data_IF_085857587318
#
_entry.id   IF_085857587318
#
_cell.length_a   1.000
_cell.length_b   1.000
_cell.length_c   1.000
_cell.angle_alpha   90.00
_cell.angle_beta   90.00
_cell.angle_gamma   90.00
#
_symmetry.space_group_name_H-M   'P 1'
#
loop_
_entity.id
_entity.type
_entity.pdbx_description
1 polymer ?
#
# COMPACT_ATOMS: atom_id res chain seq x y z
N UNK A 1 4.42 6.99 9.81
CA UNK A 1 4.44 8.38 8.58
C UNK A 1 6.15 8.59 8.87
N UNK A 2 7.02 8.01 7.90
CA UNK A 2 8.58 7.85 7.93
C UNK A 2 9.48 8.58 6.85
N UNK A 3 10.06 9.31 7.38
CA UNK A 3 10.91 10.29 6.20
C UNK A 3 11.90 9.27 5.45
N UNK A 4 11.89 9.25 3.92
CA UNK A 4 12.99 8.29 3.48
C UNK A 4 13.97 9.06 2.60
N UNK A 5 15.15 9.12 2.87
CA UNK A 5 15.88 10.25 2.01
C UNK A 5 16.49 9.47 0.29
N UNK A 6 15.73 8.00 0.21
CA UNK A 6 15.68 7.47 -1.01
C UNK A 6 17.03 7.07 -1.11
N UNK A 7 17.92 7.15 -2.59
CA UNK A 7 19.11 6.62 -3.44
C UNK A 7 19.29 7.75 -4.59
N UNK A 8 19.67 8.45 -4.34
CA UNK A 8 19.96 9.11 -6.08
C UNK A 8 20.76 8.00 -7.06
N UNK A 9 21.81 7.69 -6.50
CA UNK A 9 22.53 6.96 -7.18
C UNK A 9 21.78 5.48 -8.02
N UNK A 10 20.54 4.88 -7.25
CA UNK A 10 19.72 4.05 -8.04
C UNK A 10 18.32 4.89 -8.14
N UNK A 11 18.38 5.80 -8.95
CA UNK A 11 17.14 6.84 -8.89
C UNK A 11 15.74 6.67 -8.34
N UNK A 12 16.12 7.03 -6.77
CA UNK A 12 15.06 6.79 -5.94
C UNK A 12 14.82 7.67 -5.14
N UNK A 13 13.28 8.69 -5.79
CA UNK A 13 13.75 10.17 -5.09
C UNK A 13 13.43 10.19 -3.45
N UNK A 14 13.69 11.34 -2.55
CA UNK A 14 12.97 11.29 -1.53
C UNK A 14 11.26 10.98 -1.24
N UNK A 15 11.31 10.07 -0.11
CA UNK A 15 9.22 9.76 -0.17
C UNK A 15 9.25 10.46 1.28
N UNK A 16 7.92 10.36 1.69
CA UNK A 16 7.18 9.96 3.04
C UNK A 16 7.29 8.51 2.55
N UNK A 17 6.82 7.59 3.29
CA UNK A 17 6.63 6.33 3.62
C UNK A 17 5.64 5.55 5.14
N UNK A 18 5.07 5.29 4.58
CA UNK A 18 3.31 5.36 5.27
C UNK A 18 3.48 4.07 5.49
N UNK A 19 2.87 3.29 6.87
CA UNK A 19 3.02 2.11 7.13
C UNK A 19 1.74 1.64 8.26
N UNK A 20 0.74 1.10 7.92
CA UNK A 20 -0.26 0.55 8.79
C UNK A 20 -0.59 -0.10 9.86
N UNK A 21 -1.44 0.01 10.87
CA UNK A 21 -1.38 -0.96 12.01
C UNK A 21 -2.75 -1.41 11.99
N UNK A 22 -3.52 -2.40 11.81
CA UNK A 22 -4.96 -2.89 12.25
C UNK A 22 -5.52 -3.77 11.16
N UNK A 23 -4.81 -4.22 10.38
CA UNK A 23 -5.53 -5.11 9.40
C UNK A 23 -4.48 -6.70 10.03
N UNK A 24 -3.29 -6.17 10.13
CA UNK A 24 -2.74 -7.57 11.15
C UNK A 24 -3.74 -7.68 12.43
N UNK A 25 -3.52 -8.89 13.23
CA UNK A 25 -3.87 -9.11 14.55
C UNK A 25 -2.62 -8.36 15.23
N UNK A 26 -2.88 -7.33 15.88
CA UNK A 26 -1.58 -6.71 16.96
C UNK A 26 -1.88 -7.30 17.79
N UNK A 27 -2.92 -7.43 19.10
CA UNK A 27 -3.29 -7.88 19.80
C UNK A 27 -3.43 -9.37 20.61
N UNK A 28 -3.84 -10.43 19.55
CA UNK A 28 -4.18 -12.15 19.46
C UNK A 28 -5.24 -11.82 20.92
N UNK A 29 -6.41 -11.31 20.98
CA UNK A 29 -7.48 -11.55 21.97
C UNK A 29 -8.76 -11.02 21.76
N UNK A 30 -8.72 -11.52 20.45
CA UNK A 30 -10.12 -11.80 19.71
C UNK A 30 -11.37 -10.59 20.11
N UNK A 31 -10.20 -9.32 20.14
CA UNK A 31 -11.17 -7.74 19.99
C UNK A 31 -11.28 -7.51 18.95
N UNK A 32 -10.76 -7.54 17.14
CA UNK A 32 -11.16 -7.36 16.29
C UNK A 32 -10.68 -8.63 14.82
N UNK A 33 -9.71 -9.28 15.84
CA UNK A 33 -9.41 -10.39 14.43
C UNK A 33 -9.55 -11.72 15.29
N UNK A 34 -9.79 -13.04 15.13
CA UNK A 34 -9.99 -14.16 15.60
C UNK A 34 -8.57 -14.58 15.51
N UNK A 35 -8.08 -15.41 16.85
CA UNK A 35 -6.60 -15.49 17.05
C UNK A 35 -6.52 -16.66 16.38
N UNK A 36 -6.20 -17.19 15.53
CA UNK A 36 -5.86 -18.37 14.71
C UNK A 36 -4.45 -19.20 15.06
N UNK A 37 -3.50 -18.59 15.97
CA UNK A 37 -2.38 -18.75 16.14
C UNK A 37 -0.57 -18.57 15.60
N UNK A 38 0.51 -19.08 15.80
CA UNK A 38 1.42 -18.99 14.73
C UNK A 38 1.61 -19.24 13.20
N UNK A 39 0.93 -20.24 13.06
CA UNK A 39 0.83 -20.39 11.44
C UNK A 39 -0.26 -19.67 10.73
N UNK A 40 0.25 -19.54 9.47
CA UNK A 40 -0.37 -18.92 8.72
C UNK A 40 -0.49 -17.24 8.60
N UNK A 41 -1.70 -16.76 8.39
CA UNK A 41 -1.76 -15.21 8.09
C UNK A 41 -2.22 -14.57 9.79
N UNK A 42 -1.47 -13.31 9.63
CA UNK A 42 -1.87 -12.70 11.38
C UNK A 42 -3.21 -11.82 10.76
N UNK A 43 -4.17 -12.01 11.29
CA UNK A 43 -5.84 -11.26 11.08
C UNK A 43 -5.88 -11.38 9.53
N UNK A 44 -6.00 -10.40 8.71
CA UNK A 44 -5.59 -9.97 6.69
C UNK A 44 -4.39 -10.78 6.32
N UNK A 45 -3.47 -10.57 7.63
CA UNK A 45 -1.81 -11.34 6.70
C UNK A 45 -1.10 -10.05 5.80
N UNK A 46 -1.48 -9.09 6.18
CA UNK A 46 -0.69 -7.91 5.29
C UNK A 46 -1.08 -6.53 6.60
N UNK A 47 -0.17 -5.61 6.27
CA UNK A 47 -0.49 -4.29 6.36
C UNK A 47 -0.24 -3.36 5.03
N UNK A 48 -0.68 -2.57 4.86
CA UNK A 48 -0.75 -1.02 3.51
C UNK A 48 0.87 -0.92 3.71
N UNK A 49 1.60 -0.34 2.71
CA UNK A 49 2.35 0.57 3.06
C UNK A 49 2.41 1.76 2.11
N UNK A 50 2.36 2.69 1.68
CA UNK A 50 2.39 4.22 0.54
C UNK A 50 3.66 4.56 0.67
N UNK A 51 4.03 4.90 -0.59
CA UNK A 51 5.36 5.94 -0.77
C UNK A 51 4.76 7.27 -1.42
N UNK A 52 5.18 8.51 -0.89
CA UNK A 52 4.27 9.84 -1.44
C UNK A 52 6.09 10.44 -1.68
N UNK A 53 6.50 10.71 -2.81
CA UNK A 53 7.56 11.26 -3.46
C UNK A 53 7.20 12.74 -2.24
N UNK A 54 8.43 13.22 -1.88
CA UNK A 54 8.52 14.66 -0.64
C UNK A 54 8.56 15.91 -2.14
N UNK A 55 7.84 16.51 -1.86
CA UNK A 55 7.46 18.05 -2.16
C UNK A 55 9.06 19.17 -1.68
N UNK A 56 9.34 19.91 -2.60
CA UNK A 56 10.03 21.17 -1.98
C UNK A 56 9.29 21.75 -0.78
N UNK A 57 9.74 21.99 0.07
CA UNK A 57 9.71 22.80 1.42
C UNK A 57 8.53 22.03 2.20
N UNK A 58 8.41 20.57 2.00
CA UNK A 58 7.81 19.49 3.03
C UNK A 58 8.89 19.44 4.10
N UNK A 59 8.33 20.07 5.33
CA UNK A 59 9.05 19.58 6.65
C UNK A 59 8.46 18.64 7.49
N UNK A 60 7.21 18.19 6.91
CA UNK A 60 6.58 17.16 7.81
C UNK A 60 5.59 15.93 6.82
N UNK A 61 5.35 14.95 6.57
CA UNK A 61 4.43 14.07 6.08
C UNK A 61 2.92 14.91 6.10
N UNK A 62 2.59 15.09 4.94
CA UNK A 62 1.05 14.73 4.73
C UNK A 62 0.01 13.88 5.23
N UNK A 63 -0.81 14.05 6.14
CA UNK A 63 -1.79 13.35 6.33
C UNK A 63 -2.62 12.50 5.82
N UNK A 64 -2.91 12.93 4.52
CA UNK A 64 -4.25 12.51 3.93
C UNK A 64 -4.34 10.91 3.30
N UNK A 65 -2.28 10.43 3.21
CA UNK A 65 -2.63 9.26 2.92
C UNK A 65 -3.09 8.07 3.77
N UNK A 66 -3.18 8.44 5.17
CA UNK A 66 -3.55 7.96 6.03
C UNK A 66 -5.26 8.05 5.94
N UNK A 67 -5.71 8.36 5.76
CA UNK A 67 -7.01 8.65 5.20
C UNK A 67 -7.75 7.79 3.72
N UNK A 68 -6.30 7.50 2.99
CA UNK A 68 -6.81 6.98 1.93
C UNK A 68 -6.74 5.67 2.78
N UNK A 69 -5.83 4.99 3.24
CA UNK A 69 -5.52 3.57 3.60
C UNK A 69 -6.48 3.32 4.89
N UNK A 70 -7.43 4.22 5.40
CA UNK A 70 -8.26 4.12 6.09
C UNK A 70 -9.36 3.49 5.35
N UNK A 71 -9.91 4.33 4.19
CA UNK A 71 -10.98 4.08 3.14
C UNK A 71 -10.46 2.52 2.51
N UNK A 72 -9.21 1.96 2.46
CA UNK A 72 -9.09 0.48 2.26
C UNK A 72 -9.18 0.05 3.28
N UNK A 73 -8.74 -0.10 4.11
CA UNK A 73 -8.85 -0.74 5.33
C UNK A 73 -10.62 -0.77 5.60
N UNK A 74 -11.08 -0.26 5.58
CA UNK A 74 -12.79 -0.44 5.32
C UNK A 74 -13.41 -1.30 4.69
N UNK A 75 -12.73 -1.35 3.68
CA UNK A 75 -12.82 -1.70 2.17
C UNK A 75 -12.77 -3.48 2.74
N UNK A 76 -11.81 -3.77 2.74
CA UNK A 76 -11.22 -4.95 3.24
C UNK A 76 -12.02 -5.62 4.65
N UNK A 77 -12.19 -4.81 5.77
CA UNK A 77 -13.00 -5.44 6.74
C UNK A 77 -14.39 -5.71 6.68
N UNK A 78 -14.95 -4.87 5.06
CA UNK A 78 -16.50 -4.86 4.78
C UNK A 78 -16.32 -6.36 3.94
N UNK A 79 -15.81 -6.13 2.97
CA UNK A 79 -15.90 -7.53 1.64
C UNK A 79 -14.97 -9.21 2.28
N UNK A 80 -14.06 -8.78 3.39
CA UNK A 80 -13.63 -9.86 3.82
C UNK A 80 -12.40 -10.53 2.74
N UNK A 81 -11.99 -9.73 1.62
CA UNK A 81 -11.49 -9.71 0.51
C UNK A 81 -9.61 -9.65 1.14
N UNK A 82 -9.08 -10.18 1.31
CA UNK A 82 -7.50 -9.78 1.34
C UNK A 82 -7.19 -9.67 -0.48
N UNK A 83 -6.31 -8.83 -0.03
CA UNK A 83 -5.68 -7.88 -1.26
C UNK A 83 -4.00 -9.10 -1.39
N UNK A 84 -3.61 -9.61 -2.82
CA UNK A 84 -2.42 -9.61 -3.33
C UNK A 84 -1.66 -8.79 -4.39
N UNK A 85 -0.48 -8.85 -4.17
CA UNK A 85 0.30 -8.10 -5.24
C UNK A 85 -0.34 -8.24 -6.85
N UNK A 86 -0.27 -7.25 -7.25
CA UNK A 86 -0.80 -7.49 -8.39
C UNK A 86 -2.25 -7.20 -8.43
N UNK A 87 -3.03 -6.89 -7.67
CA UNK A 87 -4.39 -6.26 -7.38
C UNK A 87 -4.69 -5.04 -8.11
N UNK A 88 -5.66 -4.44 -8.19
CA UNK A 88 -5.89 -3.29 -8.60
C UNK A 88 -7.18 -2.39 -7.56
N UNK A 89 -7.05 -1.46 -7.48
CA UNK A 89 -8.35 -0.85 -6.76
C UNK A 89 -8.92 0.44 -7.36
N UNK A 90 -9.86 0.51 -8.27
CA UNK A 90 -10.62 1.21 -9.02
C UNK A 90 -11.22 2.11 -8.13
N UNK A 91 -10.38 3.34 -7.89
CA UNK A 91 -11.14 4.43 -7.34
C UNK A 91 -11.84 5.55 -7.28
N UNK A 92 -11.79 6.11 -8.90
CA UNK A 92 -12.12 6.98 -9.42
C UNK A 92 -12.81 8.47 -9.02
N UNK A 93 -11.28 8.29 -8.27
CA UNK A 93 -11.16 10.20 -7.31
C UNK A 93 -9.55 10.21 -7.36
N UNK A 94 -9.40 11.40 -7.21
CA UNK A 94 -8.12 11.72 -7.23
C UNK A 94 -7.33 11.30 -5.46
N UNK A 95 -6.55 11.13 -5.26
CA UNK A 95 -6.41 9.95 -3.89
C UNK A 95 -6.29 10.73 -2.87
N UNK A 96 -5.28 11.71 -3.46
CA UNK A 96 -5.25 13.45 -2.28
C UNK A 96 -6.18 14.59 -2.44
N UNK A 97 -7.69 14.13 -3.12
CA UNK A 97 -8.57 15.32 -2.99
C UNK A 97 -8.12 16.37 -3.88
N UNK A 98 -7.08 16.30 -4.63
CA UNK A 98 -7.00 17.39 -5.60
C UNK A 98 -7.53 17.56 -6.94
N UNK A 99 -6.84 17.85 -7.87
CA UNK A 99 -6.84 17.64 -9.54
C UNK A 99 -6.27 16.69 -10.16
N UNK A 100 -5.30 15.69 -9.47
CA UNK A 100 -4.37 14.79 -9.74
C UNK A 100 -5.00 13.91 -10.79
N UNK A 101 -4.07 13.61 -11.79
CA UNK A 101 -4.55 12.34 -12.21
C UNK A 101 -4.53 11.04 -12.28
N UNK A 102 -3.61 11.18 -10.51
CA UNK A 102 -3.84 9.60 -10.22
C UNK A 102 -4.72 9.54 -9.28
N UNK A 103 -5.82 8.49 -10.34
CA UNK A 103 -7.23 8.40 -9.38
C UNK A 103 -7.84 7.16 -8.82
N UNK A 104 -6.16 6.08 -9.06
CA UNK A 104 -6.68 4.62 -8.97
C UNK A 104 -5.09 3.93 -8.24
N UNK A 105 -5.50 2.75 -7.75
CA UNK A 105 -4.14 2.44 -6.93
C UNK A 105 -3.81 1.10 -8.05
N UNK A 106 -2.63 0.26 -8.16
CA UNK A 106 -1.98 -0.81 -7.86
C UNK A 106 -1.76 -1.45 -6.30
N UNK A 107 -1.32 -2.41 -6.33
CA UNK A 107 -0.91 -3.03 -5.02
C UNK A 107 0.65 -4.32 -5.22
N UNK A 108 1.37 -3.71 -5.01
CA UNK A 108 2.86 -4.66 -4.92
C UNK A 108 3.18 -4.68 -3.52
N UNK A 109 4.27 -5.33 -3.13
CA UNK A 109 5.13 -6.26 -2.32
C UNK A 109 6.04 -4.54 -2.31
N UNK A 110 6.08 -4.40 -0.75
CA UNK A 110 7.04 -3.55 -0.51
C UNK A 110 8.47 -3.81 -0.57
N UNK A 111 9.33 -3.03 -1.17
CA UNK A 111 10.44 -3.11 -1.71
C UNK A 111 11.45 -3.24 -0.63
N UNK A 112 11.12 -2.41 0.68
CA UNK A 112 11.96 -2.64 1.79
C UNK A 112 11.51 -3.60 3.01
N UNK A 113 10.22 -3.44 3.00
CA UNK A 113 9.70 -4.22 4.38
C UNK A 113 9.31 -5.76 4.24
N UNK A 114 10.31 -6.77 4.56
CA UNK A 114 10.29 -7.99 4.45
C UNK A 114 9.00 -8.40 5.78
N UNK A 115 8.71 -9.58 5.23
CA UNK A 115 7.43 -10.19 5.96
C UNK A 115 7.96 -10.79 7.27
N UNK A 116 7.23 -10.18 8.38
CA UNK A 116 7.43 -10.63 10.11
C UNK A 116 6.38 -11.59 10.22
N UNK A 117 7.30 -12.44 10.95
CA UNK A 117 6.51 -13.98 12.01
C UNK A 117 6.16 -12.94 13.01
N UNK A 118 4.85 -13.17 13.96
CA UNK A 118 4.27 -12.51 15.11
C UNK A 118 3.83 -14.22 15.71
N UNK A 119 3.56 -14.11 17.19
CA UNK A 119 2.83 -14.93 17.77
C UNK A 119 1.27 -15.54 17.16
N UNK A 120 0.86 -14.46 16.27
CA UNK A 120 -0.30 -14.43 16.06
C UNK A 120 -0.30 -14.37 14.23
N UNK A 121 0.81 -14.85 13.66
CA UNK A 121 0.37 -15.38 12.92
C UNK A 121 1.79 -14.14 11.78
N UNK A 122 1.68 -14.42 10.31
CA UNK A 122 2.74 -13.83 9.20
C UNK A 122 1.79 -12.61 9.00
N UNK A 123 2.77 -11.81 9.21
CA UNK A 123 2.43 -10.50 8.13
C UNK A 123 3.54 -9.90 6.91
N UNK A 124 2.89 -9.49 6.24
CA UNK A 124 3.77 -9.33 4.81
C UNK A 124 2.61 -7.47 4.48
N UNK A 125 3.56 -6.68 3.69
CA UNK A 125 3.59 -5.72 3.14
C UNK A 125 3.49 -5.50 2.01
N UNK A 126 1.95 -4.42 1.76
CA UNK A 126 1.56 -4.36 0.45
C UNK A 126 1.43 -2.71 0.25
N UNK A 127 2.13 -2.17 -0.63
CA UNK A 127 2.28 -1.11 -1.02
C UNK A 127 1.66 -0.63 -2.30
N UNK A 128 0.20 0.40 -1.91
CA UNK A 128 0.23 1.35 -2.72
C UNK A 128 0.83 1.93 -3.65
N UNK A 129 0.30 1.73 -4.83
CA UNK A 129 0.64 2.59 -6.36
C UNK A 129 -0.43 3.22 -6.82
N UNK A 130 -0.04 4.38 -6.80
CA UNK A 130 -0.86 5.52 -7.49
C UNK A 130 -0.85 5.43 -9.07
N UNK A 131 -1.95 5.14 -9.71
CA UNK A 131 -2.40 4.89 -11.26
C UNK A 131 -3.08 5.90 -11.93
N UNK A 132 -2.39 6.11 -13.01
CA UNK A 132 -3.90 6.43 -13.65
C UNK A 132 -4.45 6.02 -13.92
N UNK A 133 -5.86 6.35 -14.73
CA UNK A 133 -7.15 5.70 -15.59
C UNK A 133 -6.95 4.55 -16.58
N UNK A 134 -5.83 5.62 -17.24
CA UNK A 134 -5.03 4.17 -18.36
C UNK A 134 -4.55 3.44 -18.47
N UNK A 135 -3.45 3.18 -17.15
CA UNK A 135 -2.64 2.46 -16.60
C UNK A 135 -3.31 1.64 -16.01
N UNK A 136 -4.63 2.20 -14.96
CA UNK A 136 -5.98 0.64 -14.83
C UNK A 136 -5.99 0.17 -15.50
N UNK A 137 -6.89 0.57 -16.90
CA UNK A 137 -7.10 0.25 -18.01
C UNK A 137 -6.07 -0.91 -18.50
N UNK A 138 -5.11 -0.89 -18.72
CA UNK A 138 -3.92 -1.49 -19.35
C UNK A 138 -3.89 -2.89 -17.93
N UNK A 139 -3.93 -2.47 -16.60
CA UNK A 139 -3.71 -3.88 -15.45
C UNK A 139 -4.84 -4.63 -16.05
N UNK A 140 -6.21 -4.23 -16.16
CA UNK A 140 -7.06 -4.96 -16.32
C UNK A 140 -7.32 -5.81 -17.48
N UNK A 141 -7.30 -5.07 -18.64
CA UNK A 141 -6.54 -5.69 -19.67
C UNK A 141 -5.56 -6.55 -20.12
N UNK A 142 -4.71 -6.49 -19.21
CA UNK A 142 -3.11 -7.55 -19.14
C UNK A 142 -3.39 -8.04 -18.14
N UNK A 143 -2.71 -7.64 -16.87
CA UNK A 143 -2.44 -7.97 -15.56
C UNK A 143 -1.64 -6.90 -14.97
N UNK A 144 -1.97 -6.81 -13.23
CA UNK A 144 -1.58 -5.65 -12.76
C UNK A 144 0.27 -5.58 -12.35
N UNK A 145 0.91 -7.13 -12.69
CA UNK A 145 2.28 -6.91 -12.38
C UNK A 145 2.95 -6.99 -13.66
N UNK A 146 2.65 -7.07 -14.59
CA UNK A 146 3.35 -6.35 -15.98
C UNK A 146 3.23 -4.80 -15.91
N UNK A 147 1.86 -4.41 -15.37
CA UNK A 147 2.33 -2.51 -15.16
C UNK A 147 2.90 -2.25 -14.29
N UNK A 148 2.62 -3.01 -13.28
CA UNK A 148 4.08 -2.42 -12.14
C UNK A 148 5.30 -2.80 -12.51
N UNK A 149 5.52 -3.71 -13.72
CA UNK A 149 7.29 -3.57 -14.05
C UNK A 149 7.47 -2.70 -15.06
N UNK A 150 6.52 -2.46 -15.69
CA UNK A 150 6.13 -1.28 -16.53
C UNK A 150 6.67 0.49 -15.71
N UNK A 151 5.83 0.55 -14.76
CA UNK A 151 6.07 1.58 -14.13
C UNK A 151 7.32 1.29 -13.29
N UNK A 152 8.19 0.38 -13.22
CA UNK A 152 9.64 0.65 -12.53
C UNK A 152 10.60 1.36 -13.44
N UNK A 153 10.37 0.71 -14.70
CA UNK A 153 11.03 1.36 -15.77
C UNK A 153 11.32 2.64 -15.99
N UNK A 154 10.00 3.45 -15.57
CA UNK A 154 9.79 5.03 -15.58
C UNK A 154 10.69 5.85 -14.57
N UNK A 155 11.64 6.55 -14.99
CA UNK A 155 12.26 7.44 -14.71
C UNK A 155 11.36 8.13 -13.96
N UNK A 156 11.68 8.22 -12.33
CA UNK A 156 10.93 9.40 -11.71
C UNK A 156 11.66 10.88 -11.40
#
# INVERSE_FOLDING_TARGET
>A
MYRNLGSPTQNIPEHWHYVSFGLSDLYGDNRVHEFTGSDGPSGFGFELTFRLKRETGESAPPTWPAELMQGLARYVFQSENTFCSGDHVSWHSPLDNSESRIQHMLLTEDPQMQPVQTPFGIVTFLQIVGVCTEELHAAQQWNGQGILELLRTVPV
#
